data_IF_462513369201
#
_entry.id   IF_462513369201
#
_cell.length_a   1.000
_cell.length_b   1.000
_cell.length_c   1.000
_cell.angle_alpha   90.00
_cell.angle_beta   90.00
_cell.angle_gamma   90.00
#
_symmetry.space_group_name_H-M   'P 1'
#
loop_
_entity.id
_entity.type
_entity.pdbx_description
1 polymer ?
#
# COMPACT_ATOMS: atom_id res chain seq x y z
N UNK A 1 25.03 19.23 -4.41
CA UNK A 1 23.94 19.67 -2.75
C UNK A 1 24.63 18.23 -2.48
N UNK A 2 24.43 18.06 -0.72
CA UNK A 2 24.30 17.35 0.36
C UNK A 2 22.79 17.09 0.45
N UNK A 3 22.14 17.79 -0.12
CA UNK A 3 20.65 18.27 0.43
C UNK A 3 19.60 17.67 -0.97
N UNK A 4 18.57 17.48 -1.06
CA UNK A 4 17.69 17.42 -2.17
C UNK A 4 16.65 18.59 -1.98
N UNK A 5 16.39 18.90 -0.84
CA UNK A 5 15.94 20.22 -0.27
C UNK A 5 16.14 20.59 0.72
N UNK A 6 15.72 21.88 1.27
CA UNK A 6 16.07 22.37 3.07
C UNK A 6 15.20 22.71 3.24
N UNK A 7 14.02 22.45 3.91
CA UNK A 7 12.88 22.92 4.44
C UNK A 7 12.78 23.08 5.62
N UNK A 8 12.03 24.18 6.07
CA UNK A 8 12.26 24.45 7.72
C UNK A 8 11.65 23.51 8.71
N UNK A 9 12.13 23.06 9.76
CA UNK A 9 11.99 22.13 10.64
C UNK A 9 10.98 22.18 11.80
N UNK A 10 9.72 22.24 11.17
CA UNK A 10 8.60 23.08 12.65
C UNK A 10 8.45 22.30 13.60
N UNK A 11 8.56 20.58 13.00
CA UNK A 11 8.08 19.79 13.76
C UNK A 11 9.19 19.15 14.66
N UNK A 12 9.54 18.45 16.05
CA UNK A 12 10.18 17.97 16.16
C UNK A 12 10.83 16.40 15.98
N UNK A 13 10.02 15.68 15.84
CA UNK A 13 9.56 14.13 15.10
C UNK A 13 9.99 14.06 14.02
N UNK A 14 9.55 14.85 13.14
CA UNK A 14 9.65 14.73 11.27
C UNK A 14 10.70 15.75 10.81
N UNK A 15 11.92 15.18 10.35
CA UNK A 15 13.15 15.93 9.86
C UNK A 15 12.24 16.26 8.17
N UNK A 16 12.15 17.50 7.56
CA UNK A 16 11.57 18.09 6.49
C UNK A 16 12.51 18.07 5.22
N UNK A 17 13.94 18.31 5.70
CA UNK A 17 14.93 17.90 4.91
C UNK A 17 15.51 16.64 4.61
N UNK A 18 15.33 16.23 3.28
CA UNK A 18 16.09 15.03 2.49
C UNK A 18 17.34 15.72 2.20
N UNK A 19 18.07 14.54 2.76
CA UNK A 19 19.37 14.45 2.30
C UNK A 19 19.74 13.29 0.89
N UNK A 20 20.34 13.75 0.09
CA UNK A 20 20.94 12.95 -0.90
C UNK A 20 21.11 11.01 -0.95
N UNK A 21 22.10 11.12 0.05
CA UNK A 21 23.07 10.04 0.74
C UNK A 21 21.60 9.41 1.12
N UNK A 22 20.63 9.56 1.74
CA UNK A 22 19.44 8.86 2.31
C UNK A 22 18.80 8.48 0.82
N UNK A 23 18.47 8.64 0.13
CA UNK A 23 17.93 8.93 -0.95
C UNK A 23 18.67 7.60 -1.71
N UNK A 24 20.21 7.86 -2.15
CA UNK A 24 20.48 6.95 -2.65
C UNK A 24 20.55 5.62 -1.82
N UNK A 25 20.90 5.80 -0.54
CA UNK A 25 21.04 4.40 0.17
C UNK A 25 19.59 3.85 0.44
N UNK A 26 18.34 4.42 0.36
CA UNK A 26 17.32 3.87 -0.24
C UNK A 26 16.91 2.73 -1.30
N UNK A 27 17.46 3.78 -2.44
CA UNK A 27 17.18 3.15 -3.63
C UNK A 27 18.23 1.59 -3.77
N UNK A 28 19.36 2.00 -2.94
CA UNK A 28 20.24 0.85 -3.22
C UNK A 28 20.06 -0.59 -2.46
N UNK A 29 19.54 -0.34 -0.92
CA UNK A 29 18.72 -1.20 -0.58
C UNK A 29 17.79 -2.03 -1.23
N UNK A 30 16.76 -0.85 -1.97
CA UNK A 30 15.55 -1.39 -2.99
C UNK A 30 16.14 -2.59 -3.45
N UNK A 31 17.16 -1.94 -4.68
CA UNK A 31 17.63 -3.02 -5.20
C UNK A 31 18.48 -4.25 -5.14
N UNK A 32 19.28 -4.29 -3.82
CA UNK A 32 19.73 -5.27 -3.19
C UNK A 32 18.45 -6.36 -2.78
N UNK A 33 17.48 -5.87 -2.39
CA UNK A 33 16.26 -6.59 -1.54
C UNK A 33 15.24 -7.35 -2.61
N UNK A 34 15.48 -6.46 -4.08
CA UNK A 34 14.73 -7.16 -5.42
C UNK A 34 15.78 -8.17 -6.08
N UNK A 35 16.82 -7.82 -5.99
CA UNK A 35 18.21 -8.75 -6.59
C UNK A 35 17.43 -10.11 -5.57
N UNK A 36 17.88 -9.68 -4.36
CA UNK A 36 17.59 -11.14 -3.25
C UNK A 36 16.39 -12.22 -3.62
N UNK A 37 15.56 -11.39 -4.19
CA UNK A 37 13.53 -11.83 -4.33
C UNK A 37 14.15 -12.26 -5.34
N UNK A 38 14.84 -12.20 -6.63
CA UNK A 38 15.05 -12.46 -7.79
C UNK A 38 15.49 -13.82 -7.65
N UNK A 39 16.92 -14.05 -6.83
CA UNK A 39 17.61 -14.45 -6.56
C UNK A 39 17.12 -15.94 -5.66
N UNK A 40 16.35 -15.78 -4.66
CA UNK A 40 15.41 -17.06 -4.28
C UNK A 40 14.59 -17.24 -5.14
N UNK A 41 13.67 -16.73 -5.66
CA UNK A 41 12.37 -16.82 -6.76
C UNK A 41 13.18 -18.17 -7.77
N UNK A 42 14.54 -17.52 -8.30
CA UNK A 42 14.94 -18.80 -9.38
C UNK A 42 15.47 -19.82 -8.76
N UNK A 43 16.45 -19.72 -7.30
CA UNK A 43 16.59 -21.04 -6.38
C UNK A 43 15.39 -22.01 -5.79
N UNK A 44 14.13 -21.79 -5.99
CA UNK A 44 13.00 -22.03 -5.33
C UNK A 44 13.26 -22.34 -3.85
N UNK A 45 13.67 -20.90 -3.38
CA UNK A 45 13.85 -21.25 -2.07
C UNK A 45 12.70 -20.13 -1.23
N UNK A 46 12.09 -19.41 -1.78
CA UNK A 46 11.04 -18.82 -1.91
C UNK A 46 10.07 -18.89 -0.27
N UNK A 47 9.60 -20.27 -0.42
CA UNK A 47 9.25 -21.06 0.63
C UNK A 47 9.89 -20.29 1.95
N UNK A 48 11.11 -20.49 2.28
CA UNK A 48 11.55 -20.15 3.61
C UNK A 48 11.46 -18.48 3.71
N UNK A 49 10.88 -17.77 3.15
CA UNK A 49 10.21 -16.24 4.06
C UNK A 49 9.30 -16.60 4.98
N UNK A 50 9.35 -15.85 6.06
CA UNK A 50 8.31 -15.86 6.93
C UNK A 50 7.01 -14.94 6.11
N UNK A 51 5.83 -15.53 6.70
CA UNK A 51 4.24 -14.04 6.34
C UNK A 51 5.13 -12.55 5.68
N UNK A 52 4.89 -11.94 5.10
CA UNK A 52 4.51 -10.49 4.84
C UNK A 52 3.39 -10.02 5.12
N UNK A 53 3.45 -9.07 6.46
CA UNK A 53 2.28 -8.39 6.32
C UNK A 53 2.29 -6.75 5.75
N UNK A 54 1.62 -6.45 5.19
CA UNK A 54 2.29 -4.97 5.02
C UNK A 54 0.67 -4.13 5.27
N UNK A 55 1.06 -2.63 5.73
CA UNK A 55 0.05 -1.72 5.34
C UNK A 55 0.22 -0.73 4.51
N UNK A 56 -0.19 -0.59 3.96
CA UNK A 56 -0.24 0.65 2.53
C UNK A 56 -1.70 1.73 2.18
N UNK A 57 -0.88 2.83 1.71
CA UNK A 57 -1.97 3.45 1.65
C UNK A 57 -2.71 3.37 -0.07
N UNK A 58 -3.04 3.38 -0.85
CA UNK A 58 -3.70 3.25 -2.19
C UNK A 58 -3.13 4.78 -2.95
N UNK A 59 -3.27 5.58 -2.09
CA UNK A 59 -2.03 7.23 -2.80
C UNK A 59 -0.95 7.17 -2.10
N UNK A 60 -0.50 6.24 -1.41
CA UNK A 60 1.68 6.71 -1.22
C UNK A 60 2.23 6.70 -2.39
N UNK A 61 2.69 7.86 -2.62
CA UNK A 61 3.63 8.19 -3.93
C UNK A 61 4.52 8.21 -3.49
N UNK A 62 5.15 8.00 -2.43
CA UNK A 62 6.51 7.46 -1.98
C UNK A 62 7.22 6.39 -2.00
N UNK A 63 5.58 5.26 -1.82
CA UNK A 63 6.22 3.71 -2.43
C UNK A 63 4.97 3.19 -2.74
N UNK A 64 5.13 3.16 -4.08
CA UNK A 64 3.85 3.32 -4.92
C UNK A 64 3.30 1.77 -4.89
N UNK A 65 2.09 1.79 -4.28
CA UNK A 65 1.08 0.38 -3.67
C UNK A 65 1.21 -0.76 -5.24
N UNK A 66 0.71 0.02 -6.07
CA UNK A 66 1.57 -0.91 -7.44
C UNK A 66 2.58 -1.96 -6.93
N UNK A 67 3.44 -1.05 -7.44
CA UNK A 67 5.04 -1.37 -7.59
C UNK A 67 5.65 -2.58 -5.82
N UNK A 68 4.89 -2.37 -5.00
CA UNK A 68 4.67 -3.59 -3.78
C UNK A 68 4.16 -4.78 -4.19
N UNK A 69 2.87 -4.67 -4.93
CA UNK A 69 2.34 -6.00 -5.72
C UNK A 69 3.28 -6.73 -6.35
N UNK A 70 3.90 -5.92 -7.35
CA UNK A 70 4.40 -6.46 -8.40
C UNK A 70 5.70 -6.70 -8.22
N UNK A 71 6.39 -6.23 -7.99
CA UNK A 71 7.85 -6.33 -7.40
C UNK A 71 8.26 -7.64 -5.67
N UNK A 72 7.28 -7.35 -5.30
CA UNK A 72 7.29 -8.27 -4.00
C UNK A 72 5.89 -9.49 -4.04
N UNK A 73 4.60 -9.33 -3.68
CA UNK A 73 3.57 -9.89 -3.54
C UNK A 73 3.17 -11.38 -4.41
N UNK A 74 3.58 -10.56 -5.75
CA UNK A 74 3.18 -11.78 -6.84
C UNK A 74 4.85 -12.75 -6.91
N UNK A 75 5.69 -12.43 -6.07
CA UNK A 75 6.60 -13.38 -6.06
C UNK A 75 6.51 -14.31 -4.64
N UNK A 76 5.85 -13.77 -3.92
CA UNK A 76 5.65 -14.59 -2.46
C UNK A 76 4.89 -15.99 -2.98
N UNK A 77 5.22 -16.94 -1.43
CA UNK A 77 4.22 -18.08 -2.04
C UNK A 77 3.40 -18.01 -1.08
N UNK A 78 2.30 -19.22 -1.00
CA UNK A 78 1.23 -19.63 -0.37
C UNK A 78 1.57 -19.36 1.21
N UNK A 79 2.12 -18.83 1.78
CA UNK A 79 2.84 -18.64 3.01
C UNK A 79 2.26 -18.05 4.15
N UNK A 80 0.65 -17.06 4.55
CA UNK A 80 -0.20 -16.16 5.17
C UNK A 80 0.22 -15.21 4.69
N UNK A 81 1.14 -14.08 3.66
CA UNK A 81 1.77 -12.89 3.51
C UNK A 81 0.20 -12.61 3.19
N UNK A 82 -0.02 -11.18 3.36
CA UNK A 82 -0.79 -10.24 3.61
C UNK A 82 -0.86 -9.25 2.98
N UNK A 83 -1.56 -8.30 2.02
CA UNK A 83 -1.69 -6.86 2.14
C UNK A 83 -2.80 -5.90 2.76
N UNK A 84 -2.43 -4.97 3.78
CA UNK A 84 -3.40 -4.34 4.37
C UNK A 84 -3.92 -2.58 3.08
N UNK A 85 -4.38 -2.39 2.47
CA UNK A 85 -4.78 -1.14 1.83
C UNK A 85 -6.00 -0.13 2.64
N UNK A 86 -4.86 0.63 2.83
CA UNK A 86 -6.29 1.89 2.87
C UNK A 86 -6.47 2.43 2.33
N UNK A 87 -7.76 2.60 1.84
CA UNK A 87 -8.34 3.32 0.99
C UNK A 87 -8.97 5.18 1.25
N UNK A 88 -9.28 6.29 0.35
CA UNK A 88 -9.37 7.27 0.90
C UNK A 88 -10.46 7.28 1.41
N UNK A 89 -11.03 8.35 1.70
CA UNK A 89 -12.52 8.66 2.42
C UNK A 89 -13.00 9.55 1.30
N UNK A 90 -13.91 8.04 0.80
CA UNK A 90 -14.82 8.63 -0.35
C UNK A 90 -15.81 10.04 -0.39
N UNK A 91 -16.49 9.62 1.03
CA UNK A 91 -17.66 10.72 0.90
C UNK A 91 -17.27 12.35 1.33
N UNK A 92 -15.69 12.39 1.28
CA UNK A 92 -15.06 13.76 0.96
C UNK A 92 -15.29 14.23 -0.17
N UNK A 93 -15.19 13.73 -1.00
CA UNK A 93 -15.77 14.01 -2.54
C UNK A 93 -14.48 14.39 -3.40
N UNK A 94 -13.30 13.73 -3.14
CA UNK A 94 -11.76 14.30 -3.49
C UNK A 94 -11.16 13.35 -4.21
N UNK A 95 -11.90 12.47 -4.95
CA UNK A 95 -11.70 11.01 -6.08
C UNK A 95 -11.32 11.94 -7.04
N UNK A 96 -12.26 13.06 -7.90
CA UNK A 96 -11.84 13.98 -9.11
C UNK A 96 -10.35 14.20 -8.77
N UNK A 97 -9.50 14.53 -7.59
CA UNK A 97 -8.20 15.04 -7.27
C UNK A 97 -7.35 14.06 -7.86
N UNK A 98 -7.57 12.58 -8.04
CA UNK A 98 -6.69 11.46 -7.67
C UNK A 98 -6.91 11.04 -9.19
N UNK A 99 -5.62 10.72 -9.47
CA UNK A 99 -5.33 9.66 -10.40
C UNK A 99 -5.74 8.81 -10.67
N UNK A 100 -6.55 8.43 -11.60
CA UNK A 100 -7.30 7.14 -11.87
C UNK A 100 -6.41 6.01 -11.94
N UNK A 101 -5.39 5.86 -12.04
CA UNK A 101 -4.31 4.83 -12.36
C UNK A 101 -4.14 4.46 -10.66
N UNK A 102 -4.05 5.28 -9.56
CA UNK A 102 -4.18 5.16 -8.56
C UNK A 102 -6.06 4.79 -7.95
N UNK A 103 -6.77 5.33 -7.81
CA UNK A 103 -8.45 4.31 -7.83
C UNK A 103 -8.25 3.15 -8.55
N UNK A 104 -8.04 2.97 -9.86
CA UNK A 104 -7.87 1.59 -10.42
C UNK A 104 -7.24 0.60 -10.08
N UNK A 105 -6.22 0.84 -9.08
CA UNK A 105 -5.31 -0.09 -8.80
C UNK A 105 -6.09 -1.16 -7.72
N UNK A 106 -6.76 -0.37 -6.65
CA UNK A 106 -7.58 -1.11 -5.44
C UNK A 106 -8.46 -1.65 -6.51
N UNK A 107 -8.81 -1.67 -7.80
CA UNK A 107 -10.42 -2.51 -8.10
C UNK A 107 -9.76 -3.34 -8.96
N UNK A 108 -8.75 -3.57 -9.45
CA UNK A 108 -7.61 -4.53 -9.91
C UNK A 108 -7.72 -5.23 -9.36
N UNK A 109 -7.72 -5.16 -8.06
CA UNK A 109 -7.11 -6.57 -6.23
C UNK A 109 -8.46 -7.03 -5.84
N UNK A 110 -9.65 -6.11 -6.24
CA UNK A 110 -10.89 -6.78 -6.18
C UNK A 110 -11.17 -7.74 -7.25
N UNK A 111 -10.65 -7.66 -8.37
CA UNK A 111 -11.42 -8.49 -9.40
C UNK A 111 -10.80 -10.15 -8.93
N UNK A 112 -12.10 -10.98 -9.10
CA UNK A 112 -12.10 -12.32 -8.35
C UNK A 112 -11.40 -13.28 -9.74
N UNK A 113 -10.99 -12.95 -10.66
CA UNK A 113 -10.31 -13.60 -11.92
C UNK A 113 -9.35 -13.87 -11.76
N UNK A 114 -8.06 -13.13 -10.83
CA UNK A 114 -6.68 -13.49 -10.28
C UNK A 114 -6.85 -14.34 -9.20
N UNK A 115 -6.45 -15.70 -9.06
CA UNK A 115 -6.09 -16.42 -8.02
C UNK A 115 -4.65 -15.68 -7.21
N UNK A 116 -4.54 -15.07 -5.99
CA UNK A 116 -2.96 -15.16 -5.56
C UNK A 116 -2.72 -15.77 -4.76
N UNK A 117 -1.88 -16.00 -3.97
CA UNK A 117 -1.11 -16.79 -3.19
C UNK A 117 -1.24 -16.42 -1.60
N UNK A 118 -1.52 -14.75 -1.88
CA UNK A 118 -1.36 -13.92 -0.58
C UNK A 118 -3.14 -13.33 -0.24
N UNK A 119 -3.53 -12.68 0.69
CA UNK A 119 -4.58 -11.89 0.89
C UNK A 119 -4.30 -11.00 0.91
N UNK A 120 -5.42 -10.27 0.74
CA UNK A 120 -5.79 -8.94 0.48
C UNK A 120 -6.55 -8.27 1.58
N UNK A 121 -6.85 -7.16 2.12
CA UNK A 121 -7.75 -6.68 2.21
C UNK A 121 -7.33 -5.06 2.43
N UNK A 122 -8.65 -4.41 2.16
CA UNK A 122 -8.98 -3.03 1.87
C UNK A 122 -10.17 -2.43 2.67
N UNK A 123 -9.46 -1.38 3.55
CA UNK A 123 -10.29 -0.84 4.71
C UNK A 123 -10.73 0.75 3.77
N UNK A 124 -12.11 0.65 3.80
CA UNK A 124 -12.84 1.74 2.71
C UNK A 124 -13.89 1.79 3.90
N UNK A 125 -14.75 3.20 2.69
CA UNK A 125 -15.92 3.77 3.22
C UNK A 125 -17.20 2.02 3.35
N UNK A 126 -18.04 2.53 4.29
CA UNK A 126 -19.06 1.33 4.21
C UNK A 126 -20.06 1.46 3.00
N UNK A 127 -20.19 2.72 2.31
CA UNK A 127 -20.31 3.19 1.05
C UNK A 127 -19.90 4.61 0.59
N UNK A 128 -19.88 4.86 -0.32
CA UNK A 128 -19.21 6.15 -1.26
C UNK A 128 -19.60 7.40 -0.34
N UNK A 129 -21.01 7.43 0.15
CA UNK A 129 -21.76 8.89 0.61
C UNK A 129 -21.68 8.53 1.87
N UNK A 130 -20.79 7.99 2.45
CA UNK A 130 -21.44 7.61 4.21
C UNK A 130 -19.55 7.74 5.09
N UNK A 131 -19.26 8.12 6.34
CA UNK A 131 -18.73 8.08 6.95
C UNK A 131 -17.81 7.04 7.29
N UNK A 132 -18.82 5.92 7.47
CA UNK A 132 -18.87 4.28 8.16
C UNK A 132 -17.66 3.73 7.42
N UNK A 133 -17.13 2.95 8.09
CA UNK A 133 -15.88 1.88 7.54
C UNK A 133 -15.97 0.66 7.70
N UNK A 134 -15.91 -0.01 6.80
CA UNK A 134 -15.81 -1.23 6.13
C UNK A 134 -14.00 -1.85 5.87
N UNK A 135 -14.48 -3.43 6.38
CA UNK A 135 -12.98 -4.38 5.94
C UNK A 135 -13.58 -4.50 4.76
N UNK A 136 -13.09 -4.94 3.33
CA UNK A 136 -13.43 -5.78 2.67
C UNK A 136 -12.29 -6.93 2.38
N UNK A 137 -12.09 -8.01 2.32
CA UNK A 137 -11.38 -8.99 2.47
C UNK A 137 -11.04 -10.28 1.86
N UNK A 138 -10.14 -10.66 1.39
CA UNK A 138 -9.80 -12.10 0.46
C UNK A 138 -9.26 -12.31 0.67
N UNK A 139 -8.89 -13.53 1.30
CA UNK A 139 -8.42 -14.40 1.98
C UNK A 139 -7.33 -15.02 0.58
N UNK A 140 -6.16 -15.63 0.63
CA UNK A 140 -5.51 -16.57 -0.30
C UNK A 140 -6.11 -17.20 -0.73
N UNK A 141 -6.16 -17.60 -2.04
CA UNK A 141 -6.81 -18.61 -2.78
C UNK A 141 -8.19 -18.29 -3.01
N UNK A 142 -9.02 -17.16 -2.05
CA UNK A 142 -10.17 -17.35 -2.68
C UNK A 142 -10.75 -16.50 -3.68
N UNK A 143 -11.67 -16.90 -4.32
CA UNK A 143 -12.43 -16.45 -5.61
C UNK A 143 -12.99 -15.11 -4.92
N UNK A 144 -14.20 -15.58 -3.92
CA UNK A 144 -14.79 -13.96 -3.41
C UNK A 144 -14.07 -13.67 -2.01
N UNK A 145 -14.31 -12.32 -2.05
CA UNK A 145 -14.05 -11.42 -1.16
C UNK A 145 -15.23 -11.83 -0.09
N UNK A 146 -15.13 -11.45 0.97
CA UNK A 146 -16.22 -11.27 2.74
C UNK A 146 -15.85 -9.25 2.86
N UNK A 147 -16.84 -9.00 3.16
CA UNK A 147 -17.29 -7.68 3.53
C UNK A 147 -17.60 -7.71 5.24
N UNK A 148 -17.24 -6.87 5.63
CA UNK A 148 -17.35 -6.23 7.46
C UNK A 148 -17.20 -4.99 7.76
N UNK A 149 -18.55 -4.59 8.30
CA UNK A 149 -18.73 -3.04 8.48
C UNK A 149 -17.54 -2.80 9.94
N UNK A 150 -17.00 -2.35 10.55
CA UNK A 150 -16.33 -2.07 11.44
C UNK A 150 -17.20 -0.45 11.97
N UNK A 151 -16.84 -0.55 13.40
CA UNK A 151 -17.10 0.06 14.67
C UNK A 151 -16.22 1.43 14.69
N UNK A 152 -16.19 2.12 12.91
CA UNK A 152 -15.02 3.01 12.98
C UNK A 152 -15.76 4.22 11.87
N UNK A 153 -15.80 5.32 11.88
CA UNK A 153 -16.04 6.10 10.88
C UNK A 153 -14.53 7.09 10.55
N UNK A 154 -14.78 7.49 8.91
CA UNK A 154 -14.09 8.59 9.15
C UNK A 154 -14.00 9.93 10.01
N UNK A 155 -13.17 10.48 10.34
CA UNK A 155 -13.16 12.06 10.67
C UNK A 155 -13.63 12.56 9.62
N UNK A 156 -14.65 13.68 10.17
CA UNK A 156 -14.84 14.65 9.30
C UNK A 156 -13.43 15.29 8.57
N UNK A 157 -13.32 15.66 7.83
CA UNK A 157 -12.11 16.28 6.50
C UNK A 157 -10.84 15.64 6.80
N UNK A 158 -10.92 14.45 7.06
CA UNK A 158 -9.67 13.97 6.92
C UNK A 158 -10.32 12.08 5.98
N UNK A 159 -9.69 12.53 4.49
CA UNK A 159 -9.48 11.80 3.60
C UNK A 159 -8.29 10.63 3.20
N UNK A 160 -8.04 10.32 4.53
CA UNK A 160 -6.90 8.86 4.71
C UNK A 160 -7.15 8.45 6.03
N UNK A 161 -7.26 6.88 6.15
CA UNK A 161 -6.92 6.41 7.66
C UNK A 161 -5.28 6.14 8.05
N UNK A 162 -4.30 6.41 6.33
CA UNK A 162 -3.01 6.12 6.77
C UNK A 162 -1.66 7.16 6.46
N UNK A 163 -0.67 7.47 6.20
CA UNK A 163 -0.22 7.78 5.90
C UNK A 163 0.21 8.40 4.14
N UNK A 164 -0.29 9.46 3.44
CA UNK A 164 0.16 9.50 2.29
C UNK A 164 1.12 10.75 2.27
N UNK A 165 1.56 10.33 1.00
CA UNK A 165 2.72 11.16 0.10
C UNK A 165 2.04 11.90 -1.05
N UNK A 166 1.62 12.93 -0.88
CA UNK A 166 1.43 13.76 -1.96
C UNK A 166 2.42 14.60 -2.77
N UNK A 167 2.45 14.26 -4.28
CA UNK A 167 3.20 15.19 -4.96
C UNK A 167 2.74 16.48 -5.06
N UNK A 168 4.27 17.59 -4.48
CA UNK A 168 3.49 18.82 -4.84
C UNK A 168 4.51 18.95 -6.22
#
# INVERSE_FOLDING_TARGET
SAWLDIQPEFNPFKYNSFPVNAGLQSVRLTREIQSDLDRHARAGTLARLPPVLTFQSVLDETVESAAVVTRLYDQLPANGSELVLFDINRAGALEPLFTRTALGFRDSLGRGDVERPWGVTVITNTRPDTLGVSEWRRPAGAAEPTRRELELKFPREVYSLSHIALPF
#
